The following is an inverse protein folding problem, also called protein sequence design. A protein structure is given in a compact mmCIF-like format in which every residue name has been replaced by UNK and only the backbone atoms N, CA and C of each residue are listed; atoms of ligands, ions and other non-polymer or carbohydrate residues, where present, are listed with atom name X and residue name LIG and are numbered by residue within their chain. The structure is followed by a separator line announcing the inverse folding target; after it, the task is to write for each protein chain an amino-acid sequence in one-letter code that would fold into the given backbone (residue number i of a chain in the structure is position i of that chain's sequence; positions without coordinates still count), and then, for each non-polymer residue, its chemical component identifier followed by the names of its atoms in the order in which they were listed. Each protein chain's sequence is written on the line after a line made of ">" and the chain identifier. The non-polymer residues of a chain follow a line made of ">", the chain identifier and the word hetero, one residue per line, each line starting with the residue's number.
data_IF_760464478646
#
_entry.id   IF_760464478646
#
_cell.length_a   1.000
_cell.length_b   1.000
_cell.length_c   1.000
_cell.angle_alpha   90.00
_cell.angle_beta   90.00
_cell.angle_gamma   90.00
#
_symmetry.space_group_name_H-M   'P 1'
#
loop_
_entity.id
_entity.type
_entity.pdbx_description
1 polymer ?
#
# COMPACT_ATOMS: atom_id res chain seq x y z
N UNK A 1 -27.30 -6.15 2.66
CA UNK A 1 -28.45 -6.29 3.58
C UNK A 1 -28.42 -7.11 4.90
N UNK A 2 -28.57 -8.45 4.78
CA UNK A 2 -28.48 -8.62 6.38
C UNK A 2 -27.04 -9.16 6.39
N UNK A 3 -26.36 -10.08 5.57
CA UNK A 3 -24.75 -10.88 5.10
C UNK A 3 -24.21 -9.35 5.12
N UNK A 4 -24.52 -8.14 4.99
CA UNK A 4 -23.19 -7.46 5.26
C UNK A 4 -23.45 -6.45 6.97
N UNK A 5 -24.67 -6.78 7.46
CA UNK A 5 -24.83 -6.54 8.85
C UNK A 5 -24.30 -7.80 9.91
N UNK A 6 -24.00 -8.83 9.20
CA UNK A 6 -23.86 -9.70 10.66
C UNK A 6 -22.44 -10.58 9.80
N UNK A 7 -20.79 -10.04 9.29
CA UNK A 7 -19.88 -10.80 8.60
C UNK A 7 -19.41 -11.61 9.57
N UNK A 8 -19.49 -11.46 10.79
CA UNK A 8 -18.42 -11.72 11.75
C UNK A 8 -20.06 -12.70 12.53
N UNK A 9 -20.75 -13.40 12.53
CA UNK A 9 -21.74 -13.99 12.60
C UNK A 9 -21.67 -15.59 12.18
N UNK A 10 -21.32 -14.85 10.67
CA UNK A 10 -21.66 -16.00 9.64
C UNK A 10 -20.93 -17.34 9.14
N UNK A 11 -19.29 -16.69 9.98
CA UNK A 11 -18.23 -17.74 10.19
C UNK A 11 -18.83 -19.09 11.26
N UNK A 12 -19.67 -18.70 12.06
CA UNK A 12 -19.96 -19.78 13.07
C UNK A 12 -21.37 -20.37 13.08
N UNK A 13 -22.36 -19.66 12.08
CA UNK A 13 -23.62 -20.62 12.20
C UNK A 13 -23.56 -21.34 10.73
N UNK A 14 -24.69 -22.21 10.96
CA UNK A 14 -25.40 -22.99 9.65
C UNK A 14 -25.64 -22.12 8.34
N UNK A 15 -26.15 -22.41 7.08
CA UNK A 15 -27.17 -22.11 6.18
C UNK A 15 -28.16 -22.13 6.50
N UNK A 16 -28.59 -23.27 7.43
CA UNK A 16 -30.27 -23.26 7.69
C UNK A 16 -30.19 -21.97 8.57
N UNK A 17 -29.34 -22.05 10.23
CA UNK A 17 -29.33 -21.30 10.64
C UNK A 17 -29.61 -19.45 10.21
N UNK A 18 -28.64 -19.34 8.76
CA UNK A 18 -28.84 -18.15 8.27
C UNK A 18 -29.88 -17.63 7.39
N UNK A 19 -29.89 -18.98 6.82
CA UNK A 19 -32.13 -18.49 6.01
C UNK A 19 -33.13 -18.24 7.16
N UNK A 20 -33.12 -19.02 8.26
CA UNK A 20 -34.11 -18.54 9.01
C UNK A 20 -33.68 -16.95 9.48
N UNK A 21 -32.59 -16.65 9.71
CA UNK A 21 -32.53 -15.37 10.75
C UNK A 21 -32.35 -14.10 9.51
N UNK A 22 -32.38 -14.33 8.26
CA UNK A 22 -32.27 -13.30 7.01
C UNK A 22 -33.72 -13.78 6.06
N UNK A 23 -34.08 -14.79 6.78
CA UNK A 23 -35.74 -14.64 6.26
C UNK A 23 -36.03 -15.17 4.23
N UNK A 24 -34.65 -16.10 4.35
CA UNK A 24 -34.94 -16.66 3.10
C UNK A 24 -34.40 -17.92 2.75
N UNK A 25 -34.91 -18.44 1.60
CA UNK A 25 -34.45 -20.13 1.11
C UNK A 25 -33.25 -20.15 1.32
N UNK A 26 -32.76 -21.41 1.69
CA UNK A 26 -31.11 -21.54 1.69
C UNK A 26 -30.45 -21.50 -0.11
N UNK A 27 -31.60 -21.69 -0.89
CA UNK A 27 -30.63 -21.37 -2.41
C UNK A 27 -30.57 -19.75 -2.64
N UNK A 28 -31.81 -19.16 -2.01
CA UNK A 28 -31.59 -17.66 -2.15
C UNK A 28 -29.77 -17.11 -1.77
N UNK A 29 -29.49 -17.65 -0.58
CA UNK A 29 -28.25 -17.56 0.02
C UNK A 29 -27.29 -18.44 -0.67
N UNK A 30 -27.09 -19.74 -1.38
CA UNK A 30 -26.28 -20.15 -2.16
C UNK A 30 -26.16 -19.33 -3.47
N UNK A 31 -27.13 -18.75 -4.43
CA UNK A 31 -27.08 -17.86 -5.46
C UNK A 31 -26.50 -16.69 -5.18
N UNK A 32 -26.60 -15.95 -3.84
CA UNK A 32 -25.93 -14.88 -3.68
C UNK A 32 -24.48 -15.02 -3.78
N UNK A 33 -23.78 -15.72 -2.85
CA UNK A 33 -22.45 -16.15 -2.41
C UNK A 33 -21.81 -16.55 -4.04
N UNK A 34 -22.43 -17.43 -4.61
CA UNK A 34 -21.89 -17.48 -6.35
C UNK A 34 -22.04 -15.91 -7.08
N UNK A 35 -22.42 -15.25 -7.09
CA UNK A 35 -22.71 -13.81 -7.17
C UNK A 35 -21.17 -13.39 -6.91
N UNK A 36 -20.94 -12.92 -6.07
CA UNK A 36 -20.29 -13.01 -5.12
C UNK A 36 -18.70 -13.67 -5.83
N UNK A 37 -18.80 -14.44 -5.98
CA UNK A 37 -17.31 -15.53 -6.77
C UNK A 37 -17.23 -16.68 -5.87
N UNK A 38 -17.86 -17.16 -5.38
CA UNK A 38 -17.36 -18.23 -4.69
C UNK A 38 -18.54 -19.29 -5.02
N UNK A 39 -17.73 -20.80 -5.11
CA UNK A 39 -18.27 -21.59 -5.51
C UNK A 39 -20.14 -22.29 -4.62
N UNK A 40 -19.44 -21.74 -3.24
CA UNK A 40 -20.85 -22.03 -2.75
C UNK A 40 -20.98 -21.36 -1.25
N UNK A 41 -22.00 -21.60 0.03
CA UNK A 41 -21.87 -21.25 1.29
C UNK A 41 -20.28 -21.65 1.73
N UNK A 42 -20.26 -23.23 1.44
CA UNK A 42 -18.88 -23.41 2.30
C UNK A 42 -17.58 -22.77 2.07
N UNK A 43 -17.74 -22.36 0.51
CA UNK A 43 -16.65 -21.86 0.56
C UNK A 43 -16.65 -20.38 1.19
N UNK A 44 -17.25 -19.74 0.76
CA UNK A 44 -17.32 -18.08 1.25
C UNK A 44 -17.58 -18.31 3.10
N UNK A 45 -18.26 -18.84 3.28
CA UNK A 45 -17.99 -19.34 4.81
C UNK A 45 -16.51 -19.51 5.61
N UNK A 46 -15.82 -20.59 4.33
CA UNK A 46 -14.09 -20.69 4.68
C UNK A 46 -13.34 -19.55 4.56
N UNK A 47 -13.66 -18.79 3.74
CA UNK A 47 -13.10 -17.64 3.11
C UNK A 47 -12.93 -16.33 4.46
N UNK A 48 -14.40 -16.62 4.67
CA UNK A 48 -14.57 -15.21 5.64
C UNK A 48 -14.27 -15.64 6.86
N UNK A 49 -14.42 -17.35 7.19
CA UNK A 49 -13.72 -17.43 8.77
C UNK A 49 -11.79 -17.67 8.53
N UNK A 50 -11.34 -17.78 7.27
CA UNK A 50 -9.86 -16.84 7.10
C UNK A 50 -10.03 -15.73 7.66
N UNK A 51 -10.48 -15.21 7.15
CA UNK A 51 -10.26 -13.20 7.70
C UNK A 51 -10.27 -12.96 8.66
N UNK A 52 -11.72 -13.98 9.39
CA UNK A 52 -11.95 -13.56 11.02
C UNK A 52 -11.03 -14.29 11.72
N UNK A 53 -10.56 -15.76 11.24
CA UNK A 53 -9.53 -16.11 11.58
C UNK A 53 -7.86 -15.89 12.06
N UNK A 54 -7.86 -14.82 10.83
CA UNK A 54 -6.30 -13.68 10.88
C UNK A 54 -7.24 -12.79 11.96
N UNK A 55 -8.62 -12.39 12.52
CA UNK A 55 -8.58 -11.21 13.00
C UNK A 55 -8.51 -11.39 14.44
N UNK A 56 -9.40 -13.14 14.86
CA UNK A 56 -9.14 -13.47 16.32
C UNK A 56 -7.66 -14.18 16.96
N UNK A 57 -7.05 -14.57 15.95
CA UNK A 57 -5.49 -15.18 16.16
C UNK A 57 -5.04 -13.63 16.60
N UNK A 58 -4.80 -12.48 15.93
CA UNK A 58 -4.08 -11.50 15.84
C UNK A 58 -4.69 -10.51 17.31
N UNK A 59 -5.95 -10.63 17.39
CA UNK A 59 -6.04 -10.10 18.70
C UNK A 59 -5.91 -10.37 19.88
N UNK A 60 -5.73 -11.98 19.58
CA UNK A 60 -5.50 -12.84 20.98
C UNK A 60 -3.88 -12.76 21.35
N UNK A 61 -3.13 -12.19 20.36
CA UNK A 61 -1.75 -11.69 20.31
C UNK A 61 -1.52 -9.94 21.13
N UNK A 62 -2.80 -8.90 21.45
CA UNK A 62 -3.02 -7.87 21.84
C UNK A 62 -3.90 -8.37 23.03
N UNK A 63 -3.89 -8.72 24.44
CA UNK A 63 -4.19 -9.21 25.43
C UNK A 63 -4.61 -7.61 25.91
N UNK A 64 -4.42 -7.23 25.50
CA UNK A 64 -4.46 -5.15 26.53
C UNK A 64 -5.92 -4.80 26.06
N UNK A 65 -6.37 -5.39 24.34
CA UNK A 65 -7.38 -4.75 23.63
C UNK A 65 -8.56 -5.34 23.79
N UNK A 66 -8.73 -6.75 24.41
CA UNK A 66 -9.85 -7.33 25.20
C UNK A 66 -10.98 -6.35 26.16
N UNK A 67 -10.31 -5.55 26.45
CA UNK A 67 -11.45 -4.59 27.45
C UNK A 67 -11.56 -3.28 26.14
N UNK A 68 -10.80 -3.14 24.87
CA UNK A 68 -11.61 -2.05 24.17
C UNK A 68 -12.42 -2.31 23.37
N UNK A 69 -13.66 -1.47 22.80
CA UNK A 69 -14.84 -1.37 21.53
C UNK A 69 -14.25 -1.81 20.58
N UNK A 70 -15.25 -2.85 20.38
CA UNK A 70 -14.77 -4.31 18.65
C UNK A 70 -14.32 -2.82 17.94
N UNK A 71 -15.02 -1.54 17.44
CA UNK A 71 -14.67 -1.20 16.47
C UNK A 71 -13.37 -0.46 16.55
N UNK A 72 -12.97 -0.20 17.57
CA UNK A 72 -11.47 0.35 17.97
C UNK A 72 -10.50 -0.69 17.61
N UNK A 73 -11.02 -2.04 18.09
CA UNK A 73 -10.08 -3.71 17.79
C UNK A 73 -9.98 -3.34 16.16
N UNK A 74 -11.33 -3.23 15.84
CA UNK A 74 -11.30 -3.27 14.04
C UNK A 74 -10.39 -2.23 13.56
N UNK A 75 -9.96 -0.99 14.29
CA UNK A 75 -9.02 -0.05 13.60
C UNK A 75 -8.05 -0.55 13.95
N UNK A 76 -7.56 -1.35 14.65
CA UNK A 76 -5.70 -1.90 14.89
C UNK A 76 -5.30 -2.66 13.95
N UNK A 77 -6.11 -3.72 13.97
CA UNK A 77 -6.35 -5.37 13.13
C UNK A 77 -5.77 -4.12 11.78
N UNK A 78 -6.70 -3.38 10.95
CA UNK A 78 -7.06 -3.16 9.56
C UNK A 78 -5.55 -2.26 9.38
N UNK A 79 -4.91 -1.56 11.11
CA UNK A 79 -3.55 -0.64 10.59
C UNK A 79 -2.42 -2.19 10.78
N UNK A 80 -2.47 -3.16 11.21
CA UNK A 80 -1.66 -4.07 11.33
C UNK A 80 -1.70 -4.78 9.84
N UNK A 81 -2.72 -5.08 9.44
CA UNK A 81 -2.94 -5.72 8.05
C UNK A 81 -2.50 -5.14 7.02
N UNK A 82 -2.41 -3.39 6.94
CA UNK A 82 -1.48 -2.93 5.90
C UNK A 82 -0.23 -3.04 6.03
N UNK A 83 0.79 -2.70 7.81
CA UNK A 83 1.61 -2.98 7.88
C UNK A 83 2.04 -4.52 7.35
N UNK A 84 1.52 -5.38 7.82
CA UNK A 84 1.86 -7.46 7.77
C UNK A 84 1.87 -7.22 6.20
N UNK A 85 0.46 -7.41 5.43
CA UNK A 85 0.45 -7.18 4.01
C UNK A 85 1.35 -6.97 3.02
N UNK A 86 1.62 -5.17 3.30
CA UNK A 86 2.79 -4.76 2.58
C UNK A 86 4.12 -5.11 2.59
N UNK A 87 4.97 -5.87 4.07
CA UNK A 87 6.00 -6.19 4.13
C UNK A 87 5.99 -7.75 3.32
N UNK A 88 4.83 -8.69 3.36
CA UNK A 88 4.49 -9.89 2.42
C UNK A 88 4.82 -9.43 1.34
N UNK A 89 3.99 -8.59 0.43
CA UNK A 89 4.67 -8.28 -1.27
C UNK A 89 6.04 -7.51 -1.25
N UNK A 90 6.76 -7.19 -0.23
CA UNK A 90 8.05 -7.37 -0.62
C UNK A 90 9.13 -8.14 -1.13
N UNK A 91 9.52 -7.87 -1.96
CA UNK A 91 10.89 -9.43 -2.46
C UNK A 91 12.43 -8.42 -2.44
N UNK A 92 12.77 -8.98 -2.14
CA UNK A 92 14.66 -8.73 -1.75
C UNK A 92 15.46 -8.34 -3.59
N UNK A 93 14.68 -8.69 -4.62
CA UNK A 93 15.71 -8.17 -5.82
C UNK A 93 14.51 -6.99 -6.16
N UNK A 94 13.83 -6.89 -5.31
CA UNK A 94 13.38 -5.49 -6.09
C UNK A 94 14.04 -4.48 -4.77
N UNK A 95 14.17 -4.46 -3.92
CA UNK A 95 14.82 -3.94 -2.63
C UNK A 95 16.24 -3.75 -3.49
N UNK A 96 17.02 -4.28 -3.34
CA UNK A 96 18.25 -4.47 -3.91
C UNK A 96 18.73 -3.45 -5.28
N UNK A 97 17.91 -3.72 -6.04
CA UNK A 97 17.61 -3.21 -7.38
C UNK A 97 17.19 -1.56 -7.38
N UNK A 98 16.61 -1.27 -6.10
CA UNK A 98 16.43 0.11 -6.40
C UNK A 98 17.36 0.96 -4.98
N UNK A 99 18.20 -0.05 -3.91
CA UNK A 99 19.20 0.57 -3.47
C UNK A 99 20.35 0.66 -4.49
N UNK A 100 20.53 -0.01 -5.13
CA UNK A 100 21.76 0.13 -6.23
C UNK A 100 21.38 1.36 -7.11
N UNK A 101 19.87 1.09 -7.38
CA UNK A 101 19.74 2.85 -8.36
C UNK A 101 19.93 4.00 -7.61
N UNK A 102 19.78 4.39 -5.95
CA UNK A 102 19.74 5.36 -5.44
C UNK A 102 21.07 5.63 -5.31
N UNK A 103 22.04 4.15 -4.98
CA UNK A 103 23.55 4.51 -4.75
C UNK A 103 24.64 4.51 -6.01
N UNK A 104 24.15 4.56 -7.45
CA UNK A 104 24.94 4.68 -8.20
C UNK A 104 24.24 5.69 -8.85
N UNK A 105 23.04 6.83 -8.53
CA UNK A 105 22.85 7.88 -9.50
C UNK A 105 23.74 8.82 -8.58
N UNK A 106 23.75 9.95 -9.65
CA UNK A 106 24.50 11.53 -8.80
C UNK A 106 23.93 11.79 -7.97
N UNK A 107 22.33 11.96 -8.18
CA UNK A 107 21.03 13.01 -7.44
C UNK A 107 19.90 12.03 -7.56
N UNK A 108 19.57 12.32 -6.16
CA UNK A 108 17.88 11.71 -6.34
C UNK A 108 16.68 12.68 -6.14
N UNK A 109 15.74 12.48 -6.50
CA UNK A 109 14.50 13.44 -6.77
C UNK A 109 13.47 13.01 -6.34
N UNK A 110 12.62 13.61 -5.26
CA UNK A 110 11.60 13.29 -4.80
C UNK A 110 10.38 13.50 -5.61
N UNK A 111 9.18 13.54 -6.18
CA UNK A 111 8.60 13.95 -6.77
C UNK A 111 7.08 13.31 -5.88
N UNK A 112 6.01 13.84 -5.44
CA UNK A 112 5.09 13.56 -4.91
C UNK A 112 4.16 14.73 -4.66
N UNK A 113 2.46 14.29 -4.74
CA UNK A 113 1.86 15.41 -4.36
C UNK A 113 0.60 15.04 -2.73
N UNK A 114 -0.26 15.98 -2.53
CA UNK A 114 -0.88 15.94 -1.29
C UNK A 114 -0.15 15.22 -0.19
N UNK A 115 -0.79 14.53 0.61
CA UNK A 115 -0.51 13.69 1.83
C UNK A 115 1.05 12.82 2.16
N UNK A 116 1.38 12.44 0.47
CA UNK A 116 2.66 11.84 0.01
C UNK A 116 3.71 12.82 0.05
N UNK A 117 3.82 13.82 0.35
CA UNK A 117 4.24 14.88 0.80
C UNK A 117 5.59 14.45 1.70
N UNK A 118 4.41 14.27 3.15
CA UNK A 118 4.95 13.48 4.64
C UNK A 118 5.97 12.93 4.50
N UNK A 119 5.93 11.67 3.39
CA UNK A 119 6.71 10.12 3.28
C UNK A 119 8.20 11.10 2.78
N UNK A 120 7.68 11.89 1.44
CA UNK A 120 9.12 12.39 0.71
C UNK A 120 9.74 13.48 1.76
N UNK A 121 9.10 14.01 2.32
CA UNK A 121 9.56 14.88 3.22
C UNK A 121 11.17 13.92 4.71
N UNK A 122 10.57 12.95 4.72
CA UNK A 122 11.19 12.03 5.73
C UNK A 122 12.42 11.37 5.03
N UNK A 123 12.13 11.31 3.43
CA UNK A 123 13.10 10.71 2.68
C UNK A 123 14.09 11.49 2.61
N UNK A 124 13.92 12.29 2.09
CA UNK A 124 14.73 13.53 1.51
C UNK A 124 15.67 14.00 2.64
N UNK A 125 14.75 14.12 4.27
CA UNK A 125 16.12 14.23 5.63
C UNK A 125 16.77 12.96 5.70
N UNK A 126 16.43 11.75 5.38
CA UNK A 126 17.42 10.35 5.93
C UNK A 126 18.52 10.27 5.03
N UNK A 127 18.18 10.38 3.61
CA UNK A 127 18.99 10.68 2.71
C UNK A 127 20.15 11.48 2.52
N UNK A 128 20.16 12.79 3.15
CA UNK A 128 20.74 14.00 3.31
C UNK A 128 21.69 13.20 4.50
N UNK A 129 20.89 12.26 5.65
CA UNK A 129 21.82 12.40 6.71
C UNK A 129 22.84 11.21 6.39
N UNK A 130 22.56 10.59 5.00
CA UNK A 130 23.15 9.48 4.49
C UNK A 130 24.27 10.34 3.61
N UNK A 131 24.30 11.74 3.43
CA UNK A 131 25.77 12.04 2.68
C UNK A 131 24.96 11.95 1.21
N UNK A 132 23.84 11.81 1.05
CA UNK A 132 23.01 11.90 -0.43
C UNK A 132 22.57 13.23 -1.15
N UNK A 133 22.78 13.49 -1.79
CA UNK A 133 22.23 14.67 -3.05
C UNK A 133 20.88 14.38 -3.42
N UNK A 134 19.64 14.71 -2.39
CA UNK A 134 18.78 14.70 -3.00
C UNK A 134 17.52 16.13 -2.69
N UNK A 135 17.03 16.05 -4.08
CA UNK A 135 15.77 17.42 -3.68
C UNK A 135 14.73 16.47 -4.17
N UNK A 136 13.61 17.34 -3.01
CA UNK A 136 12.04 16.85 -3.15
C UNK A 136 11.22 18.44 -4.00
N UNK A 137 10.12 17.74 -4.42
CA UNK A 137 9.02 18.78 -5.23
C UNK A 137 7.91 18.03 -5.19
N UNK A 138 7.19 19.21 -4.70
CA UNK A 138 5.41 18.98 -5.00
C UNK A 138 4.59 19.79 -6.13
N UNK A 139 4.94 20.89 -5.85
CA UNK A 139 4.18 22.22 -6.78
C UNK A 139 4.39 21.04 -8.20
N UNK A 140 3.10 21.13 -8.89
CA UNK A 140 2.87 20.20 -10.32
C UNK A 140 3.65 21.13 -11.66
N UNK A 141 3.99 22.41 -11.29
CA UNK A 141 4.53 22.77 -12.19
C UNK A 141 6.07 23.23 -12.37
N UNK A 142 6.84 22.80 -11.22
CA UNK A 142 7.99 22.41 -10.53
C UNK A 142 8.65 21.19 -11.44
N UNK A 143 7.54 20.20 -10.88
CA UNK A 143 7.44 18.75 -10.98
C UNK A 143 8.11 18.63 -13.16
N UNK A 144 7.33 19.27 -13.25
CA UNK A 144 6.80 19.63 -15.00
C UNK A 144 7.92 19.89 -15.30
N UNK A 145 8.78 21.36 -14.41
CA UNK A 145 9.94 21.69 -15.03
C UNK A 145 11.13 20.68 -14.84
N UNK A 146 11.50 20.12 -13.56
CA UNK A 146 12.62 19.62 -13.13
C UNK A 146 13.02 18.28 -13.65
N UNK A 147 11.68 17.57 -14.30
CA UNK A 147 11.87 16.58 -14.84
C UNK A 147 12.66 16.58 -16.11
N UNK A 148 11.97 17.68 -16.71
CA UNK A 148 13.00 17.59 -18.54
C UNK A 148 14.50 17.89 -17.82
N UNK A 149 15.08 18.16 -16.98
CA UNK A 149 16.42 18.35 -16.48
C UNK A 149 16.89 17.26 -16.06
N UNK A 150 16.40 16.16 -15.64
CA UNK A 150 16.96 14.93 -15.09
C UNK A 150 17.57 14.22 -16.08
N UNK A 151 18.59 13.39 -16.05
CA UNK A 151 19.06 12.59 -17.37
C UNK A 151 19.58 11.20 -16.54
N UNK A 152 20.00 10.61 -17.24
CA UNK A 152 20.08 8.98 -17.08
C UNK A 152 21.30 9.04 -15.81
N UNK A 153 22.12 9.88 -15.26
CA UNK A 153 23.10 10.02 -14.12
C UNK A 153 21.91 10.28 -12.83
N UNK A 154 20.96 10.50 -12.44
CA UNK A 154 20.04 10.89 -11.70
C UNK A 154 18.70 9.75 -11.39
N UNK A 155 18.15 9.26 -10.39
CA UNK A 155 17.22 8.99 -9.52
C UNK A 155 16.19 9.23 -9.59
N UNK A 156 14.75 9.01 -10.28
CA UNK A 156 13.67 9.76 -9.45
C UNK A 156 12.87 8.41 -9.08
N UNK A 157 12.71 9.14 -7.81
CA UNK A 157 11.58 8.34 -6.95
C UNK A 157 10.32 9.05 -6.57
N UNK A 158 9.30 8.55 -7.03
CA UNK A 158 7.51 9.36 -6.90
C UNK A 158 6.99 8.01 -6.22
N UNK A 159 6.53 9.11 -5.18
CA UNK A 159 5.58 8.30 -4.42
C UNK A 159 4.07 8.93 -4.28
N UNK A 160 3.19 7.90 -4.96
CA UNK A 160 1.78 8.12 -5.19
C UNK A 160 1.12 7.34 -5.25
N UNK A 161 0.17 7.06 -3.93
CA UNK A 161 -0.69 5.85 -3.40
C UNK A 161 -1.71 5.23 -4.81
N UNK A 162 -2.23 5.84 -5.21
CA UNK A 162 -3.12 5.50 -6.40
C UNK A 162 -2.30 5.34 -7.49
N UNK A 163 -1.22 5.60 -8.02
CA UNK A 163 -0.60 6.37 -9.40
C UNK A 163 -1.38 6.88 -10.29
N UNK A 164 -2.28 7.48 -10.08
CA UNK A 164 -2.52 8.31 -11.28
C UNK A 164 -3.08 9.77 -11.24
N UNK A 165 -1.97 10.61 -10.26
CA UNK A 165 -2.00 11.58 -10.74
C UNK A 165 -1.56 12.60 -11.71
N UNK A 166 -1.74 13.19 -12.48
CA UNK A 166 -1.58 13.56 -14.04
C UNK A 166 -0.02 13.94 -14.09
N UNK A 167 0.16 14.66 -13.03
CA UNK A 167 1.64 15.55 -13.29
C UNK A 167 2.84 14.89 -12.82
N UNK A 168 2.82 13.45 -12.14
CA UNK A 168 3.57 12.99 -11.53
C UNK A 168 3.80 11.37 -12.51
N UNK A 169 2.53 11.21 -13.71
CA UNK A 169 2.59 10.34 -14.43
C UNK A 169 3.25 11.07 -16.24
N UNK A 170 3.07 12.37 -16.37
CA UNK A 170 4.18 12.88 -17.26
C UNK A 170 5.42 12.87 -16.57
N UNK A 171 5.71 13.71 -15.22
CA UNK A 171 7.35 13.50 -15.32
C UNK A 171 7.54 12.29 -15.06
N UNK A 172 7.26 10.62 -15.08
CA UNK A 172 7.80 9.66 -15.37
C UNK A 172 8.16 9.12 -16.83
N UNK A 173 6.81 9.79 -17.79
CA UNK A 173 7.45 9.59 -19.16
C UNK A 173 8.48 10.63 -19.94
N UNK A 174 8.58 11.48 -18.80
CA UNK A 174 9.78 12.33 -19.43
C UNK A 174 11.09 11.87 -18.91
N UNK A 175 10.97 11.54 -17.61
CA UNK A 175 12.07 10.67 -17.21
C UNK A 175 12.74 9.22 -17.97
N UNK A 176 11.59 8.68 -18.18
CA UNK A 176 11.45 7.57 -19.40
C UNK A 176 11.99 7.41 -20.40
N UNK A 177 11.92 9.01 -21.16
CA UNK A 177 12.72 9.21 -22.47
C UNK A 177 13.76 10.29 -22.69
N UNK A 178 14.03 10.83 -20.84
CA UNK A 178 15.66 10.81 -20.34
C UNK A 178 16.30 9.91 -20.00
N UNK A 179 15.92 8.59 -20.27
CA UNK A 179 16.33 7.03 -19.58
C UNK A 179 17.17 7.08 -18.27
N UNK A 180 15.87 7.87 -17.33
CA UNK A 180 16.15 8.27 -15.90
C UNK A 180 15.27 7.41 -15.23
N UNK A 181 16.32 6.12 -14.24
CA UNK A 181 15.36 5.27 -13.93
C UNK A 181 14.23 5.76 -12.65
N UNK A 182 13.11 5.26 -13.02
CA UNK A 182 12.22 5.79 -12.21
C UNK A 182 11.77 4.59 -11.19
N UNK A 183 11.65 5.11 -9.74
CA UNK A 183 11.27 4.19 -8.58
C UNK A 183 9.82 4.52 -7.89
N UNK A 184 8.86 3.78 -8.42
CA UNK A 184 7.51 3.89 -7.61
C UNK A 184 7.60 3.32 -6.22
N UNK A 185 6.62 4.39 -5.22
CA UNK A 185 6.17 3.82 -4.05
C UNK A 185 4.79 3.65 -4.36
N UNK A 186 4.11 2.51 -4.70
CA UNK A 186 2.39 3.04 -4.92
C UNK A 186 1.56 1.70 -3.99
N UNK A 187 -0.11 1.75 -4.05
CA UNK A 187 -0.94 0.86 -3.22
C UNK A 187 -1.40 0.42 -4.41
N UNK A 188 -1.37 0.75 -6.22
CA UNK A 188 -1.89 0.56 -7.04
C UNK A 188 -0.96 -0.14 -8.40
N UNK A 189 -0.36 -1.56 -8.27
CA UNK A 189 0.66 -2.17 -9.59
C UNK A 189 -0.12 -1.73 -10.78
N UNK A 190 -1.26 -1.71 -10.88
CA UNK A 190 -1.88 -1.55 -12.25
C UNK A 190 -2.02 -0.03 -12.56
N UNK A 191 -1.42 0.86 -12.11
CA UNK A 191 -1.88 1.84 -12.23
C UNK A 191 -0.76 2.45 -13.46
N UNK A 192 -1.03 3.41 -14.12
CA UNK A 192 -0.60 4.05 -15.11
C UNK A 192 0.82 4.38 -14.91
N UNK A 193 1.33 4.99 -13.73
CA UNK A 193 2.91 5.21 -12.91
C UNK A 193 3.41 3.93 -13.16
N UNK A 194 2.70 2.93 -12.61
CA UNK A 194 3.67 1.61 -12.48
C UNK A 194 3.68 1.20 -14.24
N UNK A 195 3.57 1.79 -14.85
CA UNK A 195 3.91 0.97 -16.71
C UNK A 195 4.78 1.77 -16.68
N UNK A 196 5.39 2.93 -16.53
CA UNK A 196 6.16 3.60 -17.15
C UNK A 196 7.52 3.81 -15.38
N UNK A 197 7.50 3.02 -14.57
CA UNK A 197 8.77 2.74 -13.85
C UNK A 197 9.11 1.52 -13.77
N UNK A 198 10.37 1.81 -13.79
CA UNK A 198 11.45 0.69 -13.59
C UNK A 198 11.51 -0.58 -13.13
N UNK A 199 11.80 0.30 -11.38
CA UNK A 199 11.41 -0.52 -9.85
C UNK A 199 9.91 0.02 -9.84
N UNK A 200 8.90 -0.89 -9.20
CA UNK A 200 8.01 -0.97 -8.62
C UNK A 200 7.68 -1.43 -7.28
N UNK A 201 7.27 -0.84 -6.18
CA UNK A 201 6.85 -0.82 -5.05
C UNK A 201 5.13 -0.94 -4.42
N UNK A 202 4.77 -1.89 -4.58
CA UNK A 202 3.30 -2.04 -4.50
C UNK A 202 2.99 -2.75 -2.82
N UNK A 203 2.59 -1.76 -1.98
CA UNK A 203 2.06 -1.85 -0.90
C UNK A 203 0.44 -2.15 -0.94
N UNK A 204 -0.34 -2.90 0.28
CA UNK A 204 -1.46 -3.49 0.32
C UNK A 204 -2.41 -2.07 1.36
N UNK A 205 -3.44 -1.55 0.61
CA UNK A 205 -3.92 -0.78 1.15
C UNK A 205 -5.24 -1.34 1.31
N UNK A 206 -6.07 -0.81 2.70
CA UNK A 206 -7.40 -1.68 3.15
C UNK A 206 -8.15 -0.46 1.77
N UNK A 207 -9.55 -1.71 1.72
CA UNK A 207 -10.88 -0.64 1.40
C UNK A 207 -11.68 -0.20 1.88
N UNK A 208 -11.42 -0.88 3.67
CA UNK A 208 -12.25 -0.05 4.55
C UNK A 208 -11.82 0.97 5.31
N UNK A 209 -12.39 2.33 4.85
CA UNK A 209 -12.03 3.50 5.45
C UNK A 209 -13.19 4.33 6.61
N UNK A 210 -12.63 4.92 7.67
CA UNK A 210 -13.45 5.08 8.82
C UNK A 210 -14.00 6.60 8.62
N UNK A 211 -12.89 7.01 7.30
CA UNK A 211 -12.97 8.86 7.14
C UNK A 211 -13.80 9.13 5.78
N UNK A 212 -14.57 10.41 5.72
CA UNK A 212 -15.67 10.33 4.91
C UNK A 212 -14.77 10.04 3.33
N UNK A 213 -15.53 9.77 2.31
CA UNK A 213 -15.28 9.51 1.23
C UNK A 213 -14.13 10.54 0.08
N UNK A 214 -14.45 11.95 0.98
CA UNK A 214 -13.59 13.04 0.40
C UNK A 214 -12.07 12.89 0.78
N UNK A 215 -12.16 12.31 1.75
CA UNK A 215 -10.54 12.49 2.58
C UNK A 215 -9.69 11.00 1.87
N UNK A 216 -8.34 12.02 2.07
CA UNK A 216 -7.29 10.99 1.70
C UNK A 216 -7.06 9.67 2.55
N UNK A 217 -6.78 8.52 1.68
CA UNK A 217 -6.68 7.75 2.11
C UNK A 217 -5.50 7.32 3.38
N UNK A 218 -5.33 6.30 3.67
CA UNK A 218 -4.14 6.06 4.36
C UNK A 218 -2.67 5.58 3.47
N UNK A 219 -1.27 6.39 3.89
CA UNK A 219 -0.30 6.52 3.50
C UNK A 219 0.70 5.54 4.38
N UNK A 220 0.00 4.63 5.14
CA UNK A 220 0.96 3.50 5.86
C UNK A 220 1.22 2.70 5.13
N UNK A 221 1.35 2.15 4.20
CA UNK A 221 1.51 1.17 3.32
C UNK A 221 2.90 2.02 2.36
N UNK A 222 2.81 3.02 2.08
CA UNK A 222 4.18 3.46 1.32
C UNK A 222 4.80 4.11 2.57
N UNK A 223 4.87 4.24 3.45
CA UNK A 223 5.44 4.46 4.83
C UNK A 223 6.41 3.30 5.36
N UNK A 224 5.46 2.01 4.72
CA UNK A 224 6.26 1.01 5.68
C UNK A 224 7.61 0.92 4.55
N UNK A 225 7.24 0.89 3.33
CA UNK A 225 8.16 1.04 2.10
C UNK A 225 9.44 2.03 2.12
N UNK A 226 9.08 3.23 2.42
CA UNK A 226 9.70 3.88 2.52
C UNK A 226 10.84 3.90 3.64
N UNK A 227 10.44 3.54 4.63
CA UNK A 227 11.40 3.00 5.71
C UNK A 227 12.09 1.76 5.49
N UNK A 228 11.57 0.63 5.13
CA UNK A 228 12.30 -0.23 4.67
C UNK A 228 13.86 0.26 3.49
N UNK A 229 13.11 0.59 2.44
CA UNK A 229 14.20 0.80 1.27
C UNK A 229 15.37 1.50 2.36
N UNK A 230 14.47 3.30 2.75
CA UNK A 230 16.00 4.00 3.51
C UNK A 230 17.05 2.97 4.34
N UNK A 231 16.62 1.90 5.02
CA UNK A 231 16.99 1.54 6.29
C UNK A 231 18.06 -0.10 5.18
N UNK A 232 17.53 -0.38 4.12
CA UNK A 232 18.37 -1.24 3.28
C UNK A 232 19.56 -0.42 2.57
N UNK A 233 18.96 0.74 2.19
CA UNK A 233 20.00 1.82 1.75
C UNK A 233 21.25 2.62 2.81
N UNK A 234 21.10 2.63 3.89
CA UNK A 234 21.46 3.16 4.73
C UNK A 234 22.76 1.89 5.39
N UNK A 235 22.30 0.38 5.11
CA UNK A 235 23.23 -0.47 5.20
C UNK A 235 24.35 -0.45 3.98
N UNK A 236 23.85 -0.59 3.02
CA UNK A 236 24.78 -0.51 1.85
C UNK A 236 25.86 0.55 2.12
N UNK A 237 25.40 1.71 2.67
CA UNK A 237 26.83 2.95 2.90
C UNK A 237 26.95 2.26 4.33
N UNK A 238 26.85 1.71 4.87
CA UNK A 238 27.61 1.59 6.25
C UNK A 238 28.73 0.56 5.75
N UNK A 239 28.34 -0.53 4.88
CA UNK A 239 29.48 -1.65 4.38
C UNK A 239 30.13 -0.85 3.51
N UNK A 240 30.04 -0.10 2.80
CA UNK A 240 31.49 0.76 2.36
C UNK A 240 32.41 1.58 2.77
N UNK A 241 32.39 1.85 4.26
CA UNK A 241 33.12 2.77 4.98
C UNK A 241 33.71 1.63 5.85
#
# INVERSE_FOLDING_TARGET
>A
AYIEQHLDEIPSISIVKLSEDANVSTASIVRTVKKLGYDGFTSFKHDLKKQYRFTNEELSTFKSLEAVDQKIQAVVVKNEQEVRRTIEQLDSKTIEDAVQAIFGAQRVYLFSRGLSEMIATEMEIKLHLLERTCEQYVDPNIIRTISHRLNAQDVAIIISLNGHTEELVEAARVCQQNEVPVILLTANGASPLAKLSDITFVGYKSESSYFPDYEVRSRLPLQVISRILLDAYAIRVAGQK
#
